data_IF_465184422647
#
_entry.id   IF_465184422647
#
_cell.length_a   1.000
_cell.length_b   1.000
_cell.length_c   1.000
_cell.angle_alpha   90.00
_cell.angle_beta   90.00
_cell.angle_gamma   90.00
#
_symmetry.space_group_name_H-M   'P 1'
#
loop_
_entity.id
_entity.type
_entity.pdbx_description
1 polymer ?
#
# COMPACT_ATOMS: atom_id res chain seq x y z
N UNK A 1 16.37 -22.78 32.74
CA UNK A 1 14.83 -22.53 32.81
C UNK A 1 15.06 -23.29 31.28
N UNK A 2 14.64 -24.06 30.98
CA UNK A 2 13.78 -24.61 29.06
C UNK A 2 12.76 -24.13 28.92
N UNK A 3 12.72 -22.93 28.19
CA UNK A 3 12.01 -22.00 27.73
C UNK A 3 10.73 -23.49 26.81
N UNK A 4 9.95 -23.66 27.30
CA UNK A 4 8.93 -24.70 26.66
C UNK A 4 8.56 -23.93 25.06
N UNK A 5 9.20 -24.76 23.93
CA UNK A 5 8.46 -24.13 22.87
C UNK A 5 7.21 -24.27 22.92
N UNK A 6 6.30 -23.16 22.67
CA UNK A 6 4.73 -23.52 22.45
C UNK A 6 4.80 -24.09 20.67
N UNK A 7 3.84 -25.09 20.91
CA UNK A 7 3.21 -25.94 19.95
C UNK A 7 2.20 -25.11 19.04
N UNK A 8 1.71 -25.05 17.71
CA UNK A 8 0.57 -24.34 17.53
C UNK A 8 -0.85 -24.70 18.04
N UNK A 9 -1.00 -25.98 18.44
CA UNK A 9 -1.95 -26.05 19.59
C UNK A 9 -2.15 -25.18 20.84
N UNK A 10 -1.17 -24.55 21.15
CA UNK A 10 -0.97 -23.72 22.35
C UNK A 10 -1.20 -22.18 21.86
N UNK A 11 -1.78 -21.81 20.68
CA UNK A 11 -1.82 -20.81 20.31
C UNK A 11 -3.75 -20.53 20.14
N UNK A 12 -4.43 -19.01 19.88
CA UNK A 12 -5.65 -19.07 19.84
C UNK A 12 -6.05 -19.36 18.04
N UNK A 13 -6.93 -19.10 17.97
CA UNK A 13 -7.14 -19.59 16.43
C UNK A 13 -6.89 -18.30 15.67
N UNK A 14 -7.12 -17.42 16.23
CA UNK A 14 -6.49 -16.25 15.22
C UNK A 14 -4.70 -15.84 14.94
N UNK A 15 -4.32 -16.50 15.83
CA UNK A 15 -3.26 -16.64 15.87
C UNK A 15 -2.71 -17.40 15.06
N UNK A 16 -3.60 -18.63 15.15
CA UNK A 16 -2.74 -19.60 14.26
C UNK A 16 -3.18 -19.60 12.61
N UNK A 17 -4.30 -18.58 12.59
CA UNK A 17 -4.92 -18.28 10.89
C UNK A 17 -3.64 -16.90 10.72
N UNK A 18 -3.43 -16.34 11.26
CA UNK A 18 -2.16 -15.32 10.85
C UNK A 18 -0.85 -15.96 10.81
N UNK A 19 -0.32 -17.07 11.50
CA UNK A 19 0.79 -18.10 11.45
C UNK A 19 1.17 -18.23 10.14
N UNK A 20 -0.14 -19.22 10.18
CA UNK A 20 -0.12 -19.86 8.73
C UNK A 20 -0.57 -19.10 7.42
N UNK A 21 -0.60 -17.72 7.68
CA UNK A 21 -1.12 -16.91 6.21
C UNK A 21 0.49 -15.94 6.28
N UNK A 22 1.45 -16.09 7.41
CA UNK A 22 2.96 -15.75 7.39
C UNK A 22 3.48 -16.34 6.73
N UNK A 23 3.25 -17.81 7.09
CA UNK A 23 4.12 -19.15 6.59
C UNK A 23 3.82 -19.45 4.75
N UNK A 24 2.80 -19.01 4.34
CA UNK A 24 2.21 -19.16 3.12
C UNK A 24 2.85 -17.42 2.25
N UNK A 25 3.32 -16.64 2.93
CA UNK A 25 3.98 -15.60 2.78
C UNK A 25 2.79 -14.52 2.39
N UNK A 26 2.09 -14.71 3.14
CA UNK A 26 0.36 -13.97 3.11
C UNK A 26 0.25 -12.51 4.02
N UNK A 27 0.33 -11.65 4.04
CA UNK A 27 -0.16 -10.63 4.72
C UNK A 27 -1.47 -9.57 4.60
N UNK A 28 -2.45 -9.69 5.21
CA UNK A 28 -3.60 -8.78 4.92
C UNK A 28 -3.30 -7.32 5.85
N UNK A 29 -3.18 -6.46 4.95
CA UNK A 29 -3.41 -4.82 5.26
C UNK A 29 -4.89 -4.46 5.53
N UNK A 30 -5.92 -4.20 6.38
CA UNK A 30 -6.91 -3.85 6.63
C UNK A 30 -7.19 -2.62 6.96
N UNK A 31 -8.13 -2.00 6.67
CA UNK A 31 -8.75 -0.88 7.64
C UNK A 31 -7.85 0.39 7.73
N UNK A 32 -7.95 1.55 8.34
CA UNK A 32 -7.35 2.93 7.58
C UNK A 32 -5.48 2.81 7.79
N UNK A 33 -5.03 2.98 6.97
CA UNK A 33 -3.36 3.18 6.60
C UNK A 33 -2.60 3.81 7.75
N UNK A 34 -2.61 3.18 9.02
CA UNK A 34 -1.40 3.89 10.40
C UNK A 34 -0.56 3.26 10.89
N UNK A 35 0.78 4.00 11.73
CA UNK A 35 1.59 3.24 12.40
C UNK A 35 1.24 2.16 12.81
N UNK A 36 0.09 1.95 13.45
CA UNK A 36 0.17 -0.05 14.02
C UNK A 36 0.08 -0.41 12.88
N UNK A 37 -0.45 -0.92 11.83
CA UNK A 37 -0.92 -1.80 10.82
C UNK A 37 0.11 -1.59 9.57
N UNK A 38 0.60 -0.65 8.84
CA UNK A 38 1.71 -0.33 8.11
C UNK A 38 3.12 -0.87 8.85
N UNK A 39 3.44 -0.15 10.28
CA UNK A 39 4.61 -1.04 11.06
C UNK A 39 4.39 -2.15 11.35
N UNK A 40 3.75 -3.56 11.39
CA UNK A 40 3.56 -4.73 11.18
C UNK A 40 3.55 -5.08 10.28
N UNK A 41 2.97 -4.47 8.95
CA UNK A 41 3.65 -5.14 7.56
C UNK A 41 4.65 -4.85 7.26
N UNK A 42 5.57 -3.57 7.48
CA UNK A 42 7.14 -3.52 7.27
C UNK A 42 8.00 -4.30 8.29
N UNK A 43 7.59 -4.46 9.32
CA UNK A 43 8.11 -5.61 10.15
C UNK A 43 8.10 -7.14 9.37
N UNK A 44 7.35 -7.73 8.74
CA UNK A 44 7.17 -8.69 8.09
C UNK A 44 7.59 -9.18 6.85
N UNK A 45 7.75 -7.46 6.19
CA UNK A 45 8.39 -7.62 4.71
C UNK A 45 9.92 -7.74 4.64
N UNK A 46 10.33 -6.87 5.77
CA UNK A 46 11.89 -6.76 6.54
C UNK A 46 12.64 -7.92 6.97
N UNK A 47 11.84 -8.71 7.78
CA UNK A 47 12.07 -10.26 8.05
C UNK A 47 11.95 -11.14 6.60
N UNK A 48 10.88 -11.40 6.15
CA UNK A 48 11.35 -12.23 5.07
C UNK A 48 12.52 -12.05 4.08
N UNK A 49 12.73 -11.16 3.89
CA UNK A 49 14.14 -10.39 3.32
C UNK A 49 15.19 -10.26 3.97
N UNK A 50 15.39 -10.90 4.98
CA UNK A 50 16.63 -11.67 5.74
C UNK A 50 17.18 -12.46 5.52
N UNK A 51 16.63 -13.92 4.96
CA UNK A 51 17.27 -14.91 4.47
C UNK A 51 16.61 -15.36 3.18
N UNK A 52 17.36 -14.77 2.25
CA UNK A 52 17.18 -15.87 0.68
C UNK A 52 17.36 -16.83 0.51
N UNK A 53 16.44 -17.47 0.65
CA UNK A 53 16.60 -19.20 1.04
C UNK A 53 16.01 -19.61 -0.62
N UNK A 54 14.94 -19.16 -1.13
CA UNK A 54 13.83 -20.06 -1.96
C UNK A 54 13.40 -18.77 -3.01
N UNK A 55 13.07 -19.11 -4.25
CA UNK A 55 12.20 -17.99 -4.86
C UNK A 55 10.67 -18.07 -4.35
N UNK A 56 10.30 -16.91 -3.77
CA UNK A 56 8.99 -16.53 -3.42
C UNK A 56 8.42 -15.29 -4.06
N UNK A 57 6.64 -15.27 -3.66
CA UNK A 57 6.44 -14.34 -3.73
C UNK A 57 5.87 -13.64 -2.65
N UNK A 58 5.99 -12.52 -2.40
CA UNK A 58 5.28 -11.81 -0.64
C UNK A 58 3.67 -11.40 -1.60
N UNK A 59 2.69 -12.04 -1.07
CA UNK A 59 1.59 -11.62 -1.18
C UNK A 59 0.85 -10.26 -0.47
N UNK A 60 0.46 -9.76 -0.71
CA UNK A 60 -0.20 -8.15 0.25
C UNK A 60 -1.70 -7.96 -0.03
N UNK A 61 -2.52 -8.66 0.43
CA UNK A 61 -3.97 -8.50 0.70
C UNK A 61 -4.13 -7.12 1.25
N UNK A 62 -4.88 -6.49 0.27
CA UNK A 62 -5.42 -4.97 0.66
C UNK A 62 -6.96 -4.12 0.74
N UNK A 63 -7.52 -4.16 1.79
CA UNK A 63 -8.18 -3.29 1.90
C UNK A 63 -8.82 -2.55 2.68
N UNK A 64 -9.13 -1.01 2.61
CA UNK A 64 -9.00 0.28 2.87
C UNK A 64 -9.04 1.24 1.96
N UNK A 65 -9.54 2.28 3.11
CA UNK A 65 -9.92 3.41 2.17
C UNK A 65 -9.19 4.71 2.26
N UNK A 66 -8.01 3.98 3.06
CA UNK A 66 -6.44 4.87 3.00
C UNK A 66 -6.50 5.39 4.39
N UNK A 67 -5.60 6.52 4.41
CA UNK A 67 -4.95 7.07 5.88
C UNK A 67 -3.97 7.97 5.60
N UNK A 68 -2.61 7.50 6.26
CA UNK A 68 -1.45 8.04 6.46
C UNK A 68 -0.73 8.05 5.22
N UNK A 69 -0.46 9.45 4.82
CA UNK A 69 0.52 9.52 3.55
C UNK A 69 1.73 9.15 3.58
N UNK A 70 2.67 9.24 4.55
CA UNK A 70 3.76 8.91 4.84
C UNK A 70 3.71 7.81 5.81
N UNK A 71 3.06 6.65 5.83
CA UNK A 71 3.03 5.30 6.84
C UNK A 71 2.86 4.41 4.96
N UNK A 72 1.89 5.07 3.96
CA UNK A 72 2.08 4.64 2.79
C UNK A 72 3.21 4.67 1.79
N UNK A 73 3.69 5.64 2.10
CA UNK A 73 5.24 5.77 1.40
C UNK A 73 6.88 5.52 2.08
N UNK A 74 6.33 5.36 3.37
CA UNK A 74 7.47 4.23 3.63
C UNK A 74 7.19 3.20 3.67
N UNK A 75 5.99 2.10 3.75
CA UNK A 75 5.67 1.09 3.22
C UNK A 75 6.17 0.61 1.83
N UNK A 76 5.62 1.63 0.92
CA UNK A 76 6.34 1.06 -0.96
C UNK A 76 7.75 1.98 -0.60
N UNK A 77 8.30 1.79 0.04
CA UNK A 77 10.08 2.17 -0.07
C UNK A 77 10.24 0.64 0.55
N UNK A 78 9.75 0.32 1.68
CA UNK A 78 10.11 -1.34 1.68
C UNK A 78 9.76 -2.30 0.60
N UNK A 79 8.52 -1.93 0.04
CA UNK A 79 8.13 -2.42 -1.21
C UNK A 79 9.13 -2.97 -2.26
N UNK A 80 9.74 -1.58 -2.67
CA UNK A 80 10.04 -1.33 -3.81
C UNK A 80 11.91 -1.52 -3.81
N UNK A 81 11.82 -2.14 -2.41
CA UNK A 81 13.00 -2.18 -2.26
C UNK A 81 13.39 -3.81 -2.05
N UNK A 82 12.39 -4.78 -2.02
CA UNK A 82 12.23 -5.85 -1.75
C UNK A 82 12.67 -6.78 -2.40
N UNK A 83 13.68 -7.86 -2.42
CA UNK A 83 14.67 -8.68 -3.00
C UNK A 83 13.86 -9.71 -3.49
N UNK A 84 12.22 -9.89 -2.79
CA UNK A 84 11.20 -11.02 -3.35
C UNK A 84 10.29 -9.83 -3.93
N UNK A 85 9.21 -10.15 -5.85
CA UNK A 85 8.33 -9.79 -6.10
C UNK A 85 7.44 -9.76 -4.97
N UNK A 86 6.71 -8.29 -5.07
CA UNK A 86 5.59 -8.33 -3.94
C UNK A 86 4.24 -8.21 -5.11
N UNK A 87 3.40 -9.17 -4.58
CA UNK A 87 2.30 -9.28 -5.02
C UNK A 87 1.36 -8.67 -4.23
N UNK A 88 0.48 -7.18 -5.14
CA UNK A 88 -0.53 -6.81 -4.11
C UNK A 88 -2.11 -7.11 -4.63
N UNK A 89 -3.29 -7.13 -3.45
CA UNK A 89 -4.64 -7.76 -4.03
C UNK A 89 -5.38 -6.93 -3.40
N UNK A 90 -5.95 -5.91 -3.99
CA UNK A 90 -6.68 -5.29 -4.08
C UNK A 90 -8.51 -5.73 -3.61
N UNK A 91 -8.57 -5.69 -2.58
CA UNK A 91 -10.16 -6.68 -2.56
C UNK A 91 -11.12 -5.20 -1.77
N UNK A 92 -12.41 -5.06 -2.08
CA UNK A 92 -13.20 -4.28 -1.27
C UNK A 92 -12.59 -2.68 -1.62
N UNK A 93 -12.03 -2.21 -0.80
CA UNK A 93 -12.09 -0.74 -1.16
C UNK A 93 -10.62 -0.60 -1.29
N UNK A 94 -10.03 0.13 -2.36
CA UNK A 94 -8.40 0.72 -2.20
C UNK A 94 -8.97 1.98 -2.92
N UNK A 95 -8.61 2.74 -1.82
CA UNK A 95 -8.63 4.15 -1.81
C UNK A 95 -7.30 4.92 -1.27
N UNK A 96 -7.05 6.26 -1.64
CA UNK A 96 -6.18 7.12 -1.20
C UNK A 96 -5.30 6.50 -1.16
N UNK A 97 -4.16 6.73 0.47
CA UNK A 97 -3.13 6.00 0.67
C UNK A 97 -3.10 4.56 0.29
N UNK A 98 -4.02 3.73 0.24
CA UNK A 98 -3.87 2.30 -0.29
C UNK A 98 -4.22 2.23 -1.73
N UNK A 99 -4.42 2.79 -2.35
CA UNK A 99 -4.50 3.51 -4.08
C UNK A 99 -2.70 3.04 -4.23
N UNK A 100 -2.06 4.33 -3.51
CA UNK A 100 -0.75 3.89 -3.93
C UNK A 100 -0.08 2.83 -3.39
N UNK A 101 -0.35 2.21 -2.30
CA UNK A 101 0.52 0.85 -1.84
C UNK A 101 0.06 -0.26 -2.73
N UNK A 102 -1.02 -0.59 -3.21
CA UNK A 102 -1.60 -1.71 -4.67
C UNK A 102 -1.14 -1.07 -5.86
N UNK A 103 -0.71 0.11 -6.33
CA UNK A 103 -0.31 0.58 -7.29
C UNK A 103 1.53 0.22 -7.73
N UNK A 104 1.79 0.15 -6.12
CA UNK A 104 2.83 -0.18 -5.87
C UNK A 104 3.69 -1.75 -6.16
N UNK A 105 2.80 -2.32 -5.96
CA UNK A 105 3.34 -3.56 -5.99
C UNK A 105 4.47 -4.09 -7.34
N UNK A 106 4.45 -5.18 -7.59
CA UNK A 106 5.77 -5.46 -8.79
C UNK A 106 4.72 -5.54 -9.91
N UNK A 107 5.45 -4.80 -10.88
CA UNK A 107 4.64 -5.24 -12.26
C UNK A 107 4.75 -6.73 -12.53
N UNK A 108 3.20 -6.60 -13.04
CA UNK A 108 2.89 -8.16 -13.52
C UNK A 108 1.93 -8.84 -12.72
N UNK A 109 2.09 -7.96 -11.12
CA UNK A 109 1.86 -8.93 -9.85
C UNK A 109 0.93 -7.91 -9.23
N UNK A 110 -0.08 -7.09 -9.66
CA UNK A 110 -1.06 -6.20 -9.20
C UNK A 110 -2.25 -6.68 -9.92
N UNK A 111 -3.45 -7.35 -8.40
CA UNK A 111 -4.63 -8.09 -8.70
C UNK A 111 -5.75 -7.18 -8.27
N UNK A 112 -6.88 -7.41 -8.62
CA UNK A 112 -7.86 -6.42 -8.19
C UNK A 112 -8.90 -7.86 -7.88
N UNK A 113 -10.00 -7.76 -6.93
CA UNK A 113 -11.28 -8.25 -7.01
C UNK A 113 -12.31 -7.53 -8.05
N UNK A 114 -13.18 -8.28 -8.51
CA UNK A 114 -13.89 -7.66 -9.56
C UNK A 114 -15.12 -6.43 -9.25
N UNK A 115 -15.08 -7.02 -8.22
CA UNK A 115 -15.77 -5.51 -7.09
C UNK A 115 -14.97 -4.63 -6.50
N UNK A 116 -13.94 -4.43 -6.38
CA UNK A 116 -13.26 -3.59 -5.85
C UNK A 116 -13.53 -2.18 -6.36
N UNK A 117 -14.09 -1.29 -5.15
CA UNK A 117 -13.59 0.18 -5.60
C UNK A 117 -12.77 1.03 -5.41
N UNK A 118 -11.77 1.53 -6.43
CA UNK A 118 -10.62 2.16 -6.18
C UNK A 118 -11.09 3.86 -6.31
N UNK A 119 -10.14 4.84 -5.19
CA UNK A 119 -10.20 5.87 -5.68
C UNK A 119 -8.56 6.43 -5.34
N UNK A 120 -8.48 7.67 -6.50
CA UNK A 120 -7.50 8.26 -6.13
C UNK A 120 -7.68 10.03 -6.08
N UNK A 121 -6.77 10.60 -5.19
CA UNK A 121 -7.14 12.22 -4.93
C UNK A 121 -5.71 12.36 -4.45
N UNK A 122 -6.03 13.61 -4.85
CA UNK A 122 -4.44 14.96 -4.22
C UNK A 122 -4.11 14.63 -2.81
N UNK A 123 -3.29 15.43 -2.44
CA UNK A 123 -2.81 14.87 -1.20
C UNK A 123 -4.21 15.68 -0.56
N UNK A 124 -4.66 15.35 0.65
CA UNK A 124 -5.95 16.29 1.30
C UNK A 124 -5.16 16.00 2.58
N UNK A 125 -4.70 17.37 3.76
CA UNK A 125 -4.04 17.64 4.46
C UNK A 125 -3.63 19.06 4.82
N UNK A 126 -3.80 19.04 6.44
CA UNK A 126 -3.03 20.97 6.62
C UNK A 126 -4.63 21.28 7.23
N UNK A 127 -4.50 22.71 7.53
CA UNK A 127 -5.18 23.64 8.37
C UNK A 127 -5.28 23.47 9.95
N UNK A 128 -5.16 24.58 10.37
CA UNK A 128 -5.65 25.16 11.09
C UNK A 128 -4.86 26.20 12.03
N UNK A 129 -5.24 26.78 12.98
CA UNK A 129 -4.37 27.92 13.65
C UNK A 129 -3.11 28.35 14.04
N UNK A 130 -2.42 27.90 13.13
CA UNK A 130 -0.76 27.80 13.55
C UNK A 130 -0.20 29.75 12.71
N UNK A 131 0.57 29.50 13.30
CA UNK A 131 1.70 30.96 12.86
C UNK A 131 1.34 30.75 11.21
N UNK A 132 2.02 32.46 10.56
CA UNK A 132 2.05 32.17 9.16
C UNK A 132 3.43 31.67 9.25
N UNK A 133 4.23 31.78 9.61
CA UNK A 133 6.09 31.02 9.15
C UNK A 133 5.67 29.39 9.19
N UNK A 134 4.70 28.98 10.16
CA UNK A 134 4.37 27.41 10.39
C UNK A 134 3.78 27.15 9.04
N UNK A 135 2.69 27.74 8.91
CA UNK A 135 1.31 27.48 7.54
C UNK A 135 2.12 27.36 6.65
N UNK A 136 3.02 28.50 6.02
CA UNK A 136 4.48 28.52 5.07
C UNK A 136 5.31 26.97 4.95
N UNK A 137 6.15 26.58 6.10
CA UNK A 137 6.33 25.23 6.45
C UNK A 137 5.59 24.40 6.19
N UNK A 138 4.12 23.75 6.38
CA UNK A 138 3.23 22.94 5.79
C UNK A 138 3.08 23.08 4.52
N UNK A 139 2.87 24.60 4.15
CA UNK A 139 2.62 24.33 2.76
C UNK A 139 3.96 23.77 1.96
N UNK A 140 4.85 23.82 2.37
CA UNK A 140 6.59 23.42 1.84
C UNK A 140 6.12 21.77 1.47
N UNK A 141 5.88 21.17 2.90
CA UNK A 141 5.76 19.90 3.19
C UNK A 141 4.80 19.19 2.37
N UNK A 142 3.69 19.66 2.33
CA UNK A 142 2.49 19.35 1.32
C UNK A 142 2.81 19.38 -0.11
N UNK A 143 4.11 20.47 -0.38
CA UNK A 143 4.03 20.59 -2.31
C UNK A 143 5.07 19.43 -2.43
N UNK A 144 5.74 18.81 -1.47
CA UNK A 144 6.72 17.70 -1.01
C UNK A 144 5.94 16.84 -1.43
N UNK A 145 5.18 16.12 -0.58
CA UNK A 145 4.07 14.95 -0.61
C UNK A 145 3.49 14.63 -1.96
N UNK A 146 2.71 15.99 -2.31
CA UNK A 146 2.24 15.77 -3.65
C UNK A 146 2.82 15.75 -4.65
N UNK A 147 4.53 16.01 -4.83
CA UNK A 147 5.37 15.48 -5.64
C UNK A 147 5.34 14.04 -5.22
N UNK A 148 5.83 13.87 -4.01
CA UNK A 148 6.11 12.14 -4.07
C UNK A 148 4.96 11.22 -4.62
N UNK A 149 3.77 11.55 -4.71
CA UNK A 149 2.51 10.86 -4.88
C UNK A 149 2.34 10.88 -6.26
N UNK A 150 2.83 11.87 -7.42
CA UNK A 150 3.07 12.18 -8.51
C UNK A 150 4.13 10.99 -8.62
N UNK A 151 5.36 11.02 -8.65
CA UNK A 151 6.35 10.53 -9.01
C UNK A 151 6.16 8.52 -8.46
N UNK A 152 5.65 8.07 -7.34
CA UNK A 152 4.99 7.08 -6.89
C UNK A 152 4.03 6.67 -8.12
N UNK A 153 3.23 7.32 -8.65
CA UNK A 153 2.23 7.05 -9.55
C UNK A 153 2.28 7.22 -11.10
N UNK A 154 3.71 7.61 -11.28
CA UNK A 154 4.55 7.68 -12.97
C UNK A 154 5.12 6.41 -12.39
N UNK A 155 6.18 5.87 -11.38
CA UNK A 155 6.72 4.49 -11.54
C UNK A 155 5.29 3.43 -11.31
N UNK A 156 4.41 3.33 -10.90
CA UNK A 156 3.76 2.76 -10.92
C UNK A 156 2.58 2.14 -12.13
N UNK A 157 2.83 3.46 -12.68
CA UNK A 157 1.73 3.28 -14.01
C UNK A 157 2.58 3.54 -15.23
N UNK A 158 3.59 3.97 -15.81
CA UNK A 158 4.21 4.26 -16.44
C UNK A 158 4.20 5.70 -17.64
N UNK A 159 3.50 5.93 -17.04
CA UNK A 159 2.10 7.99 -17.58
C UNK A 159 3.19 9.08 -17.32
N UNK A 160 3.00 9.70 -18.01
CA UNK A 160 3.65 10.86 -18.15
C UNK A 160 3.41 11.31 -16.72
N UNK A 161 4.32 12.57 -16.40
CA UNK A 161 3.21 13.25 -15.15
C UNK A 161 2.43 14.28 -15.93
N UNK A 162 2.07 14.56 -16.35
CA UNK A 162 1.35 15.60 -17.21
C UNK A 162 0.03 14.58 -16.92
N UNK A 163 0.02 13.54 -17.75
CA UNK A 163 -1.19 12.33 -17.11
C UNK A 163 -2.06 11.85 -16.12
N UNK A 164 -0.91 12.07 -15.10
CA UNK A 164 -0.88 11.37 -13.85
C UNK A 164 -1.99 12.63 -13.16
N UNK A 165 -0.96 14.02 -13.23
CA UNK A 165 -2.14 15.26 -12.59
C UNK A 165 -3.14 15.46 -13.25
N UNK A 166 -3.30 15.38 -14.12
CA UNK A 166 -4.90 15.15 -14.93
C UNK A 166 -5.95 14.62 -14.79
N UNK A 167 -5.45 13.05 -14.90
CA UNK A 167 -6.03 11.98 -14.70
C UNK A 167 -6.63 11.66 -13.45
N UNK A 168 -5.28 11.50 -12.42
CA UNK A 168 -5.29 10.54 -11.22
C UNK A 168 -5.52 11.75 -9.80
N UNK A 169 -4.70 12.45 -10.44
CA UNK A 169 -4.77 13.64 -9.32
C UNK A 169 -5.09 14.53 -9.42
N UNK A 170 -6.52 14.95 -10.14
CA UNK A 170 -7.17 15.98 -10.80
C UNK A 170 -7.75 16.51 -8.99
N UNK A 171 -8.35 18.29 -9.00
CA UNK A 171 -8.71 18.97 -8.06
C UNK A 171 -10.01 18.12 -7.65
N UNK A 172 -10.41 17.01 -7.95
CA UNK A 172 -11.91 16.17 -7.80
C UNK A 172 -11.07 14.97 -7.73
N UNK A 173 -12.25 14.23 -6.45
CA UNK A 173 -11.82 12.35 -6.07
C UNK A 173 -12.07 11.92 -7.74
N UNK A 174 -10.98 10.74 -8.03
CA UNK A 174 -11.70 9.82 -8.84
C UNK A 174 -11.92 8.49 -8.74
N UNK A 175 -12.83 8.46 -8.37
CA UNK A 175 -13.69 7.06 -8.33
C UNK A 175 -13.28 6.03 -9.64
N UNK A 176 -13.02 4.81 -9.62
CA UNK A 176 -12.73 3.87 -10.87
C UNK A 176 -13.41 2.22 -10.33
N UNK A 177 -13.72 1.70 -11.52
CA UNK A 177 -13.71 0.29 -11.13
C UNK A 177 -12.79 0.03 -11.11
N UNK A 178 -12.12 -1.81 -10.81
CA UNK A 178 -10.84 -2.18 -10.85
C UNK A 178 -10.35 -2.21 -12.15
N UNK A 179 -11.38 -2.39 -13.24
CA UNK A 179 -11.11 -2.46 -15.25
C UNK A 179 -10.06 -0.92 -15.30
N UNK A 180 -11.32 -0.11 -14.40
CA UNK A 180 -10.44 1.46 -15.05
C UNK A 180 -8.79 1.86 -14.62
N UNK A 181 -8.99 1.30 -13.11
CA UNK A 181 -7.31 1.26 -12.08
C UNK A 181 -6.39 -0.04 -13.40
N UNK A 182 -6.90 -1.01 -14.04
CA UNK A 182 -5.92 -1.32 -14.70
C UNK A 182 -5.89 -0.58 -16.10
N UNK A 183 -6.65 0.20 -16.71
CA UNK A 183 -6.94 0.71 -18.02
C UNK A 183 -5.56 1.75 -17.35
N UNK A 184 -5.36 2.45 -16.19
CA UNK A 184 -4.60 3.65 -16.03
C UNK A 184 -3.01 3.19 -15.63
N UNK A 185 -2.60 1.98 -15.80
CA UNK A 185 -1.84 1.41 -15.80
C UNK A 185 -1.54 1.06 -14.14
N UNK A 186 -2.20 1.38 -12.93
CA UNK A 186 -2.10 1.21 -11.59
C UNK A 186 -2.57 -0.62 -11.52
N UNK A 187 -3.36 -1.44 -11.76
CA UNK A 187 -3.04 -2.61 -11.37
C UNK A 187 -3.16 -3.35 -12.72
N UNK A 188 -2.80 -4.55 -12.49
CA UNK A 188 -2.32 -5.84 -14.03
C UNK A 188 -3.55 -6.42 -14.46
N UNK A 189 -4.47 -7.00 -12.95
CA UNK A 189 -5.52 -8.43 -13.37
C UNK A 189 -6.40 -8.19 -12.30
N UNK A 190 -7.58 -8.67 -13.01
CA UNK A 190 -8.59 -9.12 -12.33
C UNK A 190 -8.46 -10.33 -11.81
N UNK A 191 -8.79 -10.27 -10.20
CA UNK A 191 -8.83 -11.94 -9.33
C UNK A 191 -9.40 -12.67 -10.37
N UNK A 192 -9.36 -13.44 -10.79
CA UNK A 192 -10.53 -14.86 -11.23
C UNK A 192 -11.15 -15.82 -10.11
#
# INVERSE_FOLDING_TARGET
>A
MEQKVKKLEDFNAEDRIDLKLLENNTYFLTGEIADENVGKCIKWLTYENFDIKAEKVLTLYVNSTGGDLYQALALIDVMTTSKYPIRTIGIGTVMSAAFLIVASGSKGERYLSQNTSCMCHQFAGGGSDAKFHDLKAEMKENEMLNISMTEVLVAATGKAPTYVKKRLLPPTDVYMTAQEMIEHGAADYILE
#
